data_IF_901453997599
#
_entry.id   IF_901453997599
#
_cell.length_a   1.000
_cell.length_b   1.000
_cell.length_c   1.000
_cell.angle_alpha   90.00
_cell.angle_beta   90.00
_cell.angle_gamma   90.00
#
_symmetry.space_group_name_H-M   'P 1'
#
loop_
_entity.id
_entity.type
_entity.pdbx_description
1 polymer ?
#
# COMPACT_ATOMS: atom_id res chain seq x y z
N UNK A 1 27.90 12.67 -21.87
CA UNK A 1 26.72 12.81 -21.23
C UNK A 1 26.58 11.57 -19.80
N UNK A 2 26.35 12.40 -18.76
CA UNK A 2 26.61 10.98 -17.82
C UNK A 2 24.51 11.70 -17.22
N UNK A 3 24.14 10.65 -17.42
CA UNK A 3 22.76 9.77 -17.39
C UNK A 3 22.19 10.29 -15.84
N UNK A 4 22.15 11.30 -15.52
CA UNK A 4 21.23 11.31 -13.85
C UNK A 4 20.00 10.46 -13.55
N UNK A 5 21.13 9.17 -13.17
CA UNK A 5 20.22 8.32 -12.50
C UNK A 5 19.76 8.13 -11.32
N UNK A 6 18.44 9.14 -11.17
CA UNK A 6 17.70 9.42 -10.28
C UNK A 6 17.35 7.37 -9.08
N UNK A 7 18.25 7.74 -8.21
CA UNK A 7 18.26 6.49 -7.29
C UNK A 7 16.99 6.83 -6.81
N UNK A 8 15.80 6.49 -7.18
CA UNK A 8 14.70 6.60 -6.66
C UNK A 8 15.61 5.68 -4.87
N UNK A 9 15.14 6.51 -3.63
CA UNK A 9 15.30 5.94 -2.61
C UNK A 9 14.72 4.31 -2.56
N UNK A 10 15.67 3.61 -2.56
CA UNK A 10 15.53 1.92 -2.33
C UNK A 10 14.48 2.26 -0.59
N UNK A 11 13.20 1.59 -1.81
CA UNK A 11 12.00 2.07 -0.56
C UNK A 11 12.34 0.34 0.03
N UNK A 12 12.49 -0.13 1.28
CA UNK A 12 12.45 -1.41 1.33
C UNK A 12 11.48 -2.32 1.44
N UNK A 13 11.25 -2.88 0.48
CA UNK A 13 10.32 -3.74 0.08
C UNK A 13 9.07 -4.40 1.46
N UNK A 14 8.40 -3.02 0.94
CA UNK A 14 7.21 -2.98 2.00
C UNK A 14 6.61 -4.68 2.29
N UNK A 15 6.51 -5.31 2.96
CA UNK A 15 6.22 -6.51 2.59
C UNK A 15 4.40 -5.55 2.24
N UNK A 16 4.05 -6.72 1.32
CA UNK A 16 2.29 -6.51 1.21
C UNK A 16 1.36 -6.98 2.25
N UNK A 17 2.22 -7.69 3.12
CA UNK A 17 1.16 -7.70 4.57
C UNK A 17 1.73 -6.61 5.14
N UNK A 18 2.33 -5.84 5.30
CA UNK A 18 2.84 -5.02 5.79
C UNK A 18 1.74 -3.40 5.92
N UNK A 19 1.82 -3.32 3.90
CA UNK A 19 0.82 -2.90 3.43
C UNK A 19 -0.64 -2.41 3.82
N UNK A 20 -1.17 -3.69 3.70
CA UNK A 20 -2.33 -4.28 3.73
C UNK A 20 -2.64 -4.03 5.33
N UNK A 21 -1.83 -4.14 6.39
CA UNK A 21 -2.24 -3.83 7.93
C UNK A 21 -1.91 -2.50 7.96
N UNK A 22 -1.22 -1.46 7.21
CA UNK A 22 -1.17 -0.15 7.18
C UNK A 22 -2.50 0.96 6.98
N UNK A 23 -3.00 0.08 5.78
CA UNK A 23 -3.69 0.41 5.31
C UNK A 23 -5.42 -0.33 6.39
N UNK A 24 -5.27 -1.00 6.86
CA UNK A 24 -6.31 -1.63 7.74
C UNK A 24 -6.62 -0.53 8.74
N UNK A 25 -5.46 -0.24 9.33
CA UNK A 25 -5.00 0.89 10.78
C UNK A 25 -5.94 2.15 10.30
N UNK A 26 -5.33 2.78 9.15
CA UNK A 26 -6.05 3.67 8.58
C UNK A 26 -7.48 3.77 8.16
N UNK A 27 -8.35 2.68 7.77
CA UNK A 27 -9.48 2.35 7.58
C UNK A 27 -10.53 2.86 8.89
N UNK A 28 -9.97 1.84 9.94
CA UNK A 28 -10.30 1.69 11.48
C UNK A 28 -10.57 3.42 11.84
N UNK A 29 -9.41 4.38 11.71
CA UNK A 29 -9.15 6.02 12.32
C UNK A 29 -9.75 6.61 11.21
N UNK A 30 -9.96 6.07 10.21
CA UNK A 30 -11.50 6.89 9.45
C UNK A 30 -13.10 6.71 9.52
N UNK A 31 -13.18 5.54 9.58
CA UNK A 31 -13.95 4.93 10.31
C UNK A 31 -14.68 5.62 11.42
N UNK A 32 -13.89 5.88 12.29
CA UNK A 32 -14.09 6.46 13.68
C UNK A 32 -14.24 7.74 13.51
N UNK A 33 -13.83 8.59 12.50
CA UNK A 33 -13.75 9.72 12.20
C UNK A 33 -15.05 10.48 11.37
N UNK A 34 -16.29 9.20 10.97
CA UNK A 34 -17.33 9.47 10.21
C UNK A 34 -16.95 9.41 9.17
N UNK A 35 -16.06 9.26 8.57
CA UNK A 35 -16.07 9.30 6.77
C UNK A 35 -15.80 7.43 6.01
N UNK A 36 -17.16 7.03 6.45
CA UNK A 36 -17.41 5.89 5.72
C UNK A 36 -17.04 5.32 4.87
N UNK A 37 -17.34 6.45 3.72
CA UNK A 37 -16.51 6.10 2.52
C UNK A 37 -15.10 6.02 2.00
N UNK A 38 -14.42 6.29 2.38
CA UNK A 38 -13.13 6.15 2.37
C UNK A 38 -12.14 5.46 3.47
N UNK A 39 -13.12 4.80 4.33
CA UNK A 39 -12.76 3.57 5.12
C UNK A 39 -12.95 2.29 3.92
N UNK A 40 -13.87 1.92 3.27
CA UNK A 40 -13.99 1.11 2.42
C UNK A 40 -12.93 1.26 1.19
N UNK A 41 -12.66 2.70 0.83
CA UNK A 41 -11.76 2.73 -0.45
C UNK A 41 -10.46 2.19 0.47
N UNK A 42 -10.05 2.11 1.46
CA UNK A 42 -9.12 2.07 2.04
C UNK A 42 -8.89 0.23 2.11
N UNK A 43 -10.06 -0.18 2.62
CA UNK A 43 -10.16 -1.98 2.69
C UNK A 43 -9.88 -2.09 1.01
N UNK A 44 -10.50 -1.67 0.71
CA UNK A 44 -10.57 -2.09 -0.87
C UNK A 44 -8.57 -2.12 -1.52
N UNK A 45 -8.12 -1.10 -1.23
CA UNK A 45 -6.74 -0.58 -1.19
C UNK A 45 -5.90 -1.74 -0.57
N UNK A 46 -6.16 -1.91 0.81
CA UNK A 46 -5.25 -3.19 1.86
C UNK A 46 -5.45 -4.59 1.28
N UNK A 47 -6.81 -5.18 0.47
CA UNK A 47 -6.97 -6.28 -0.10
C UNK A 47 -6.57 -6.29 -1.21
N UNK A 48 -6.26 -5.16 -2.52
CA UNK A 48 -5.14 -4.92 -3.56
C UNK A 48 -3.90 -5.13 -2.92
N UNK A 49 -2.81 -5.15 -2.29
CA UNK A 49 -1.94 -4.91 -1.88
C UNK A 49 -1.72 -6.57 -1.71
N UNK A 50 -2.60 -7.05 -0.80
CA UNK A 50 -2.38 -8.45 -0.66
C UNK A 50 -2.39 -9.41 -2.46
N UNK A 51 -3.73 -9.38 -2.88
CA UNK A 51 -4.22 -9.64 -3.77
C UNK A 51 -2.87 -9.82 -5.13
N UNK A 52 -2.48 -8.91 -5.17
CA UNK A 52 -1.03 -9.03 -6.27
C UNK A 52 0.02 -10.36 -6.08
N UNK A 53 -0.57 -10.86 -6.80
CA UNK A 53 0.19 -12.00 -7.07
C UNK A 53 1.54 -11.60 -7.25
N UNK A 54 3.11 -12.02 -6.51
CA UNK A 54 4.40 -11.85 -7.21
C UNK A 54 4.22 -12.39 -8.52
N UNK A 55 4.48 -11.36 -9.94
CA UNK A 55 4.46 -11.85 -10.81
C UNK A 55 5.68 -11.87 -10.77
N UNK A 56 6.16 -13.31 -10.61
CA UNK A 56 7.66 -13.72 -10.31
C UNK A 56 8.59 -13.47 -11.77
N UNK A 57 9.23 -12.49 -11.39
CA UNK A 57 10.12 -11.92 -12.54
C UNK A 57 10.86 -13.77 -12.82
N UNK A 58 10.30 -14.16 -13.96
CA UNK A 58 11.43 -15.29 -14.86
C UNK A 58 12.62 -14.66 -14.92
#
# INVERSE_FOLDING_TARGET
MSGNILRLPHCPEASPMLISHSLLQLADVVWQAGLPGLANDLVGLAHSAIDRPSETTS
#
